data_IF_064255120277
#
_entry.id   IF_064255120277
#
_cell.length_a   1.000
_cell.length_b   1.000
_cell.length_c   1.000
_cell.angle_alpha   90.00
_cell.angle_beta   90.00
_cell.angle_gamma   90.00
#
_symmetry.space_group_name_H-M   'P 1'
#
loop_
_entity.id
_entity.type
_entity.pdbx_description
1 polymer ?
#
# COMPACT_ATOMS: atom_id res chain seq x y z
N UNK A 1 -35.32 -34.49 -28.35
CA UNK A 1 -34.82 -33.80 -27.03
C UNK A 1 -34.67 -32.48 -27.49
N UNK A 2 -35.23 -31.28 -26.65
CA UNK A 2 -35.07 -29.85 -26.89
C UNK A 2 -33.70 -30.18 -26.78
N UNK A 3 -33.19 -28.86 -28.25
CA UNK A 3 -32.36 -28.59 -28.06
C UNK A 3 -32.28 -27.41 -26.62
N UNK A 4 -31.64 -27.02 -25.81
CA UNK A 4 -31.09 -25.91 -25.09
C UNK A 4 -30.92 -24.71 -25.99
N UNK A 5 -32.07 -23.91 -25.99
CA UNK A 5 -31.87 -22.85 -26.48
C UNK A 5 -31.01 -21.91 -25.72
N UNK A 6 -29.74 -22.13 -26.29
CA UNK A 6 -28.23 -21.35 -25.36
C UNK A 6 -28.78 -19.77 -25.74
N UNK A 7 -28.89 -19.10 -24.72
CA UNK A 7 -28.70 -17.69 -24.44
C UNK A 7 -28.32 -16.65 -26.37
N UNK A 8 -28.81 -16.67 -27.36
CA UNK A 8 -28.03 -16.48 -28.71
C UNK A 8 -28.08 -14.49 -28.21
N UNK A 9 -27.01 -14.62 -27.37
CA UNK A 9 -26.46 -13.16 -26.76
C UNK A 9 -25.94 -12.41 -28.20
N UNK A 10 -26.33 -11.00 -28.25
CA UNK A 10 -25.12 -10.50 -29.29
C UNK A 10 -23.72 -10.24 -28.60
N UNK A 11 -22.60 -10.83 -29.69
CA UNK A 11 -21.52 -11.11 -29.11
C UNK A 11 -20.72 -9.80 -28.53
N UNK A 12 -21.21 -8.16 -28.78
CA UNK A 12 -20.56 -7.19 -27.79
C UNK A 12 -21.41 -7.35 -26.18
N UNK A 13 -22.53 -8.75 -26.27
CA UNK A 13 -23.07 -8.61 -24.89
C UNK A 13 -22.35 -9.79 -24.17
N UNK A 14 -21.41 -10.51 -24.99
CA UNK A 14 -20.84 -11.42 -24.05
C UNK A 14 -19.39 -11.53 -24.19
N UNK A 15 -18.84 -9.99 -25.34
CA UNK A 15 -17.67 -9.90 -24.23
C UNK A 15 -17.68 -8.66 -23.39
N UNK A 16 -18.51 -7.83 -23.47
CA UNK A 16 -18.77 -7.25 -22.10
C UNK A 16 -19.05 -8.28 -21.05
N UNK A 17 -19.90 -9.10 -20.66
CA UNK A 17 -19.91 -9.82 -19.85
C UNK A 17 -18.84 -10.72 -19.25
N UNK A 18 -18.04 -10.94 -20.35
CA UNK A 18 -16.36 -11.63 -20.28
C UNK A 18 -15.60 -10.66 -19.29
N UNK A 19 -15.51 -8.98 -20.04
CA UNK A 19 -14.66 -8.66 -19.21
C UNK A 19 -15.17 -8.05 -17.95
N UNK A 20 -16.56 -7.59 -17.39
CA UNK A 20 -17.08 -7.70 -16.20
C UNK A 20 -16.71 -8.69 -15.26
N UNK A 21 -17.21 -9.96 -15.64
CA UNK A 21 -16.73 -11.05 -15.07
C UNK A 21 -15.38 -11.53 -14.46
N UNK A 22 -14.22 -11.52 -15.54
CA UNK A 22 -13.03 -11.15 -15.22
C UNK A 22 -12.55 -10.30 -14.17
N UNK A 23 -12.99 -8.99 -14.09
CA UNK A 23 -12.43 -8.07 -12.99
C UNK A 23 -13.26 -8.79 -11.88
N UNK A 24 -14.90 -9.15 -11.38
CA UNK A 24 -15.34 -9.53 -10.59
C UNK A 24 -14.24 -10.51 -10.10
N UNK A 25 -13.92 -11.88 -10.91
CA UNK A 25 -13.12 -13.32 -10.82
C UNK A 25 -11.73 -12.39 -9.71
N UNK A 26 -11.14 -11.83 -10.06
CA UNK A 26 -9.38 -10.97 -9.78
C UNK A 26 -9.92 -10.20 -8.75
N UNK A 27 -10.95 -9.89 -8.54
CA UNK A 27 -11.42 -9.24 -7.18
C UNK A 27 -11.57 -10.02 -6.20
N UNK A 28 -12.52 -10.94 -6.28
CA UNK A 28 -12.97 -12.17 -5.57
C UNK A 28 -11.38 -12.60 -5.19
N UNK A 29 -10.92 -13.24 -6.27
CA UNK A 29 -9.63 -13.41 -5.80
C UNK A 29 -8.35 -13.13 -4.85
N UNK A 30 -8.35 -11.32 -4.79
CA UNK A 30 -7.90 -10.78 -4.00
C UNK A 30 -8.41 -10.57 -3.05
N UNK A 31 -9.33 -10.72 -2.48
CA UNK A 31 -10.22 -10.77 -1.29
C UNK A 31 -10.22 -12.05 -0.44
N UNK A 32 -10.24 -12.98 -1.27
CA UNK A 32 -9.77 -14.68 -0.38
C UNK A 32 -8.17 -14.72 -0.38
N UNK A 33 -7.19 -13.78 -0.98
CA UNK A 33 -5.67 -13.62 -0.60
C UNK A 33 -5.80 -12.85 0.72
N UNK A 34 -6.38 -11.73 0.85
CA UNK A 34 -6.42 -10.55 1.29
C UNK A 34 -6.79 -10.94 2.79
N UNK A 35 -7.88 -11.69 2.70
CA UNK A 35 -9.27 -12.47 4.09
C UNK A 35 -9.71 -10.59 4.63
N UNK A 36 -9.49 -9.45 4.11
CA UNK A 36 -10.25 -8.43 4.34
C UNK A 36 -10.89 -7.43 3.04
N UNK A 37 -11.82 -6.92 3.84
CA UNK A 37 -12.55 -5.81 3.20
C UNK A 37 -13.00 -4.80 3.19
N UNK A 38 -12.57 -3.85 2.23
CA UNK A 38 -12.18 -4.06 1.05
C UNK A 38 -10.55 -4.33 1.10
N UNK A 39 -10.16 -5.51 -0.28
CA UNK A 39 -9.30 -6.29 -0.14
C UNK A 39 -7.53 -4.87 -0.66
N UNK A 40 -8.01 -3.79 -1.13
CA UNK A 40 -7.39 -2.86 -1.76
C UNK A 40 -8.16 -1.61 -1.10
N UNK A 41 -7.01 -0.67 -0.82
CA UNK A 41 -7.15 0.92 -0.46
C UNK A 41 -6.51 1.85 -1.34
N UNK A 42 -6.88 2.55 -1.16
CA UNK A 42 -5.92 3.79 -2.41
C UNK A 42 -5.07 4.55 -1.45
N UNK A 43 -3.83 5.00 -1.54
CA UNK A 43 -3.30 6.08 -0.82
C UNK A 43 -3.67 7.33 -1.48
N UNK A 44 -3.96 7.91 0.42
CA UNK A 44 -3.99 8.96 -0.41
C UNK A 44 -3.29 10.26 0.09
N UNK A 45 -2.31 10.37 0.83
CA UNK A 45 -1.13 11.37 0.94
C UNK A 45 -0.13 10.64 0.94
N UNK A 46 1.15 12.02 1.13
CA UNK A 46 2.48 11.32 0.17
C UNK A 46 3.54 10.55 1.58
N UNK A 47 2.75 10.58 2.69
CA UNK A 47 3.19 10.10 4.23
C UNK A 47 4.48 9.04 4.01
N UNK A 48 4.43 7.87 2.72
CA UNK A 48 5.33 6.87 2.68
C UNK A 48 6.56 7.14 1.56
N UNK A 49 5.76 8.51 0.57
CA UNK A 49 6.29 8.89 -0.56
C UNK A 49 7.98 8.70 -0.10
N UNK A 50 9.31 8.48 -1.26
CA UNK A 50 10.71 8.57 -0.73
C UNK A 50 11.10 9.54 -2.15
N UNK A 51 10.08 10.26 -2.25
CA UNK A 51 10.94 11.42 -3.19
C UNK A 51 11.90 12.39 -2.50
N UNK A 52 12.90 12.68 -3.27
CA UNK A 52 14.30 13.76 -2.74
C UNK A 52 15.01 12.86 -1.59
N UNK A 53 14.72 11.57 -1.24
CA UNK A 53 14.67 10.92 0.48
C UNK A 53 16.69 10.07 0.24
N UNK A 54 17.65 10.82 0.83
CA UNK A 54 18.84 10.79 1.15
C UNK A 54 18.93 9.23 1.03
N UNK A 55 18.15 8.51 1.57
CA UNK A 55 18.27 7.57 2.21
C UNK A 55 17.68 6.34 1.69
N UNK A 56 16.96 6.26 0.74
CA UNK A 56 16.30 5.63 -0.44
C UNK A 56 16.42 5.87 -1.81
N UNK A 57 17.08 5.07 -2.00
CA UNK A 57 17.29 4.88 -4.00
C UNK A 57 15.74 4.95 -4.51
N UNK A 58 15.41 5.82 -5.32
CA UNK A 58 13.75 6.01 -5.78
C UNK A 58 14.49 5.25 -7.49
N UNK A 59 13.52 4.41 -8.32
CA UNK A 59 13.28 4.64 -9.51
C UNK A 59 12.25 5.52 -9.86
N UNK A 60 13.48 6.51 -10.54
CA UNK A 60 13.04 7.95 -11.16
C UNK A 60 12.02 7.91 -11.71
N UNK A 61 11.18 7.08 -12.71
CA UNK A 61 10.14 7.00 -13.56
C UNK A 61 8.68 5.86 -13.33
N UNK A 62 9.78 4.73 -12.26
CA UNK A 62 8.18 3.41 -12.17
C UNK A 62 7.78 3.15 -11.09
N UNK A 63 8.07 3.86 -10.05
CA UNK A 63 7.99 4.04 -8.88
C UNK A 63 6.96 2.63 -8.10
N UNK A 64 7.69 1.66 -8.77
CA UNK A 64 7.07 0.34 -8.38
C UNK A 64 8.07 -0.18 -7.14
N UNK A 65 7.24 -0.51 -6.25
CA UNK A 65 8.32 -1.35 -5.41
C UNK A 65 7.98 -0.27 -3.92
N UNK A 66 7.48 0.49 -4.18
CA UNK A 66 7.55 1.96 -3.17
C UNK A 66 5.70 2.25 -2.59
N UNK A 67 5.64 2.94 -1.82
CA UNK A 67 4.22 3.43 -1.39
C UNK A 67 3.80 4.87 -1.79
N UNK A 68 3.40 5.39 -3.00
CA UNK A 68 3.39 6.69 -3.72
C UNK A 68 1.91 7.30 -3.01
N UNK A 69 1.32 8.57 -3.45
CA UNK A 69 -0.04 8.95 -3.50
C UNK A 69 -0.43 8.32 -4.67
N UNK A 70 -1.61 7.90 -4.48
CA UNK A 70 -2.17 7.56 -5.68
C UNK A 70 -2.19 5.99 -6.07
N UNK A 71 -0.99 5.23 -4.94
CA UNK A 71 -1.41 3.78 -5.78
C UNK A 71 -2.15 3.33 -4.84
N UNK A 72 -2.76 1.80 -5.37
CA UNK A 72 -3.68 1.15 -4.80
C UNK A 72 -3.23 -0.04 -4.36
N UNK A 73 -3.03 -0.35 -2.85
CA UNK A 73 -2.43 -1.33 -2.12
C UNK A 73 -3.16 -2.16 -1.42
N UNK A 74 -2.72 -3.33 -1.97
CA UNK A 74 -3.43 -5.26 -1.39
C UNK A 74 -3.51 -4.94 -0.12
N UNK A 75 -4.32 -5.01 1.07
CA UNK A 75 -4.17 -4.77 2.57
C UNK A 75 -4.67 -6.18 2.76
N UNK A 76 -3.62 -7.13 3.18
CA UNK A 76 -3.61 -8.50 4.16
C UNK A 76 -3.96 -8.38 5.29
N UNK A 77 -4.66 -9.05 5.82
CA UNK A 77 -5.18 -9.31 7.40
C UNK A 77 -4.07 -10.14 7.91
N UNK A 78 -3.40 -9.42 9.04
CA UNK A 78 -1.94 -9.75 9.52
C UNK A 78 -2.36 -10.20 11.09
N UNK A 79 -2.10 -11.15 11.59
CA UNK A 79 -1.66 -11.04 13.48
C UNK A 79 -0.47 -10.52 13.86
N UNK A 80 -0.46 -10.27 15.15
CA UNK A 80 1.19 -9.56 15.54
C UNK A 80 2.30 -10.30 15.02
N UNK A 81 2.25 -11.54 15.21
CA UNK A 81 3.25 -12.48 14.70
C UNK A 81 3.76 -12.32 13.51
N UNK A 82 2.89 -11.94 12.35
CA UNK A 82 3.17 -12.07 11.16
C UNK A 82 3.72 -10.24 10.82
N UNK A 83 3.51 -9.81 11.41
CA UNK A 83 4.43 -8.37 11.47
C UNK A 83 5.77 -8.50 11.56
N UNK A 84 6.05 -8.00 10.65
CA UNK A 84 7.89 -8.23 11.07
C UNK A 84 8.37 -6.76 11.20
N UNK A 85 8.46 -6.06 12.17
CA UNK A 85 8.92 -4.87 12.83
C UNK A 85 10.27 -4.12 11.37
N UNK A 86 10.75 -3.16 11.39
CA UNK A 86 12.39 -2.45 11.11
C UNK A 86 13.22 -2.93 11.76
N UNK A 87 12.95 -3.05 12.86
CA UNK A 87 14.64 -3.21 13.75
C UNK A 87 14.52 -4.93 13.56
N UNK A 88 13.99 -5.62 13.90
CA UNK A 88 13.25 -6.99 12.97
C UNK A 88 13.99 -7.36 11.44
N UNK A 89 13.52 -6.36 10.75
CA UNK A 89 13.91 -6.37 9.19
C UNK A 89 15.34 -6.42 9.11
N UNK A 90 15.99 -5.52 9.82
CA UNK A 90 17.84 -4.75 9.94
C UNK A 90 18.08 -6.35 10.32
N UNK A 91 18.10 -7.17 11.41
CA UNK A 91 17.99 -8.09 11.47
C UNK A 91 18.30 -8.98 10.74
N UNK A 92 17.07 -9.65 9.83
CA UNK A 92 17.28 -10.53 8.84
C UNK A 92 17.01 -10.41 7.63
N UNK A 93 17.40 -9.34 7.24
CA UNK A 93 17.94 -8.41 5.99
C UNK A 93 16.21 -8.84 4.88
N UNK A 94 15.27 -8.79 6.12
CA UNK A 94 13.87 -8.27 5.28
C UNK A 94 13.27 -6.99 4.81
N UNK A 95 13.11 -6.73 3.73
CA UNK A 95 12.68 -6.01 3.26
C UNK A 95 11.43 -5.98 2.56
N UNK A 96 10.74 -4.74 2.67
CA UNK A 96 9.22 -4.30 1.89
C UNK A 96 9.45 -2.64 1.71
N UNK A 97 8.12 -2.19 0.16
CA UNK A 97 8.62 -1.06 -0.04
C UNK A 97 9.75 0.13 0.39
N UNK A 98 10.82 -0.45 -0.03
CA UNK A 98 12.25 0.47 -0.16
C UNK A 98 12.77 -0.15 1.17
N UNK A 99 12.35 -0.27 2.19
CA UNK A 99 13.06 -0.51 3.41
C UNK A 99 12.72 -1.35 4.06
N UNK A 100 13.53 -1.79 5.57
CA UNK A 100 13.10 -3.13 6.48
C UNK A 100 11.95 -3.12 6.93
N UNK A 101 11.67 -4.16 7.62
CA UNK A 101 10.36 -4.47 8.13
C UNK A 101 9.21 -4.33 6.92
N UNK A 102 7.97 -4.57 7.29
CA UNK A 102 6.86 -4.24 6.56
C UNK A 102 5.42 -2.77 7.07
N UNK A 103 5.10 -2.94 6.38
CA UNK A 103 4.40 -1.55 6.48
C UNK A 103 3.14 -1.61 7.10
N UNK A 104 2.02 -1.09 7.46
CA UNK A 104 0.65 -1.71 8.14
C UNK A 104 -0.27 -0.63 8.33
N UNK A 105 -1.67 -1.22 8.27
CA UNK A 105 -2.45 -0.23 7.73
C UNK A 105 -3.24 -0.33 9.42
N UNK A 106 -3.17 1.07 10.14
CA UNK A 106 -4.44 0.74 11.33
C UNK A 106 -4.76 1.91 11.49
N UNK A 107 -5.97 1.71 12.59
CA UNK A 107 -6.51 2.81 13.31
C UNK A 107 -5.38 3.63 14.37
N UNK A 108 -5.13 4.58 14.55
CA UNK A 108 -4.93 5.74 15.09
C UNK A 108 -6.31 5.23 16.40
N UNK A 109 -5.53 4.81 17.54
CA UNK A 109 -6.13 4.51 19.20
C UNK A 109 -7.61 3.98 18.88
N UNK A 110 -7.18 2.73 17.75
CA UNK A 110 -8.21 2.12 17.44
C UNK A 110 -9.81 2.74 16.77
N UNK A 111 -9.81 3.98 16.79
CA UNK A 111 -11.08 4.37 16.52
C UNK A 111 -11.32 4.87 14.82
N UNK A 112 -12.31 3.51 14.87
CA UNK A 112 -12.60 3.48 13.38
C UNK A 112 -14.02 4.50 12.96
N UNK A 113 -14.65 4.58 13.95
CA UNK A 113 -15.68 5.27 13.65
C UNK A 113 -16.05 6.61 14.42
N UNK A 114 -16.44 7.82 13.55
CA UNK A 114 -16.18 9.63 15.00
C UNK A 114 -17.35 9.98 14.19
N UNK A 115 -18.58 10.43 14.66
CA UNK A 115 -19.64 11.15 14.46
C UNK A 115 -20.51 10.06 13.56
N UNK A 116 -20.47 8.89 13.40
CA UNK A 116 -21.35 8.20 12.62
C UNK A 116 -20.43 7.60 11.26
N UNK A 117 -19.49 8.57 10.97
CA UNK A 117 -18.71 8.09 9.86
C UNK A 117 -17.31 7.57 10.42
N UNK A 118 -17.04 6.82 9.21
CA UNK A 118 -15.86 6.06 9.20
C UNK A 118 -14.65 6.63 9.01
N UNK A 119 -13.82 6.39 10.09
CA UNK A 119 -12.54 7.54 10.28
C UNK A 119 -11.24 6.51 8.76
N UNK A 120 -10.49 7.62 8.47
CA UNK A 120 -9.60 6.54 7.02
C UNK A 120 -8.38 6.54 8.40
N UNK A 121 -8.25 4.80 8.18
CA UNK A 121 -7.07 4.58 8.65
C UNK A 121 -5.42 5.12 8.12
N UNK A 122 -4.07 5.04 8.84
CA UNK A 122 -3.07 5.29 8.66
C UNK A 122 -2.44 4.23 7.80
N UNK A 123 -2.09 4.19 6.88
CA UNK A 123 -0.70 2.85 6.22
C UNK A 123 0.95 3.73 6.61
N UNK A 124 1.33 3.14 7.91
CA UNK A 124 3.15 3.42 7.99
C UNK A 124 3.72 1.87 8.23
N UNK A 125 5.21 2.38 8.31
CA UNK A 125 6.39 1.57 8.69
C UNK A 125 6.17 0.70 10.25
N UNK A 126 6.09 -0.24 10.79
CA UNK A 126 6.16 -0.73 11.88
C UNK A 126 7.91 -0.59 12.37
N UNK A 127 7.84 0.34 12.88
CA UNK A 127 9.06 0.38 13.17
C UNK A 127 9.77 -0.34 14.62
N UNK A 128 8.85 -0.87 15.94
CA UNK A 128 9.34 -1.51 16.53
C UNK A 128 8.40 -1.83 18.05
N UNK A 129 8.15 -2.95 18.69
CA UNK A 129 7.35 -3.17 18.89
C UNK A 129 7.61 -2.26 20.37
N UNK A 130 7.09 -2.01 21.21
CA UNK A 130 7.36 -1.69 22.69
C UNK A 130 6.17 -2.35 23.61
N UNK A 131 6.72 -2.57 24.98
CA UNK A 131 6.23 -3.42 25.81
C UNK A 131 6.37 -1.72 27.07
N UNK A 132 5.00 -1.57 27.31
CA UNK A 132 4.37 -0.34 28.77
C UNK A 132 4.36 -1.27 29.90
N UNK A 133 5.95 -1.19 30.94
CA UNK A 133 5.42 -2.03 31.43
C UNK A 133 4.53 -0.94 32.88
N UNK A 134 4.00 -1.70 33.96
CA UNK A 134 3.58 -0.81 34.71
C UNK A 134 4.11 0.13 35.92
N UNK A 135 5.91 0.04 36.16
CA UNK A 135 6.51 0.60 36.79
C UNK A 135 6.92 1.60 35.88
N UNK A 136 6.71 2.19 34.41
CA UNK A 136 6.67 3.06 33.31
C UNK A 136 7.95 3.09 32.96
N UNK A 137 8.69 1.92 32.60
CA UNK A 137 9.68 1.34 32.05
C UNK A 137 9.03 1.01 30.56
N UNK A 138 9.57 1.45 29.59
CA UNK A 138 9.72 0.59 28.41
C UNK A 138 10.36 -0.02 28.01
N UNK A 139 10.44 -1.76 27.32
CA UNK A 139 11.61 -2.87 26.89
C UNK A 139 11.14 -2.68 25.98
N UNK A 140 11.83 -2.76 24.79
CA UNK A 140 11.85 -3.05 23.14
C UNK A 140 12.46 -4.62 22.67
N UNK A 141 11.70 -5.21 23.22
CA UNK A 141 12.23 -6.81 22.91
C UNK A 141 13.30 -7.30 21.97
N UNK A 142 13.05 -6.72 20.93
CA UNK A 142 13.96 -6.95 19.29
C UNK A 142 15.64 -6.38 19.83
N UNK A 143 15.84 -5.07 20.90
CA UNK A 143 16.84 -4.98 20.55
C UNK A 143 17.29 -4.92 22.16
N UNK A 144 16.35 -5.72 22.97
CA UNK A 144 16.33 -6.17 24.36
C UNK A 144 17.62 -5.18 25.55
N UNK A 145 16.43 -4.13 25.66
CA UNK A 145 16.51 -2.38 25.93
C UNK A 145 15.59 -2.27 26.85
N UNK A 146 15.88 -1.38 27.81
CA UNK A 146 14.70 -0.92 28.63
C UNK A 146 15.18 0.06 28.75
N UNK A 147 13.79 1.07 28.88
CA UNK A 147 13.92 2.55 28.79
C UNK A 147 13.15 3.08 30.10
N UNK A 148 13.97 3.95 31.07
CA UNK A 148 13.02 4.67 31.99
C UNK A 148 12.34 5.86 31.66
N UNK A 149 11.12 5.38 31.12
CA UNK A 149 10.14 6.66 30.93
C UNK A 149 10.29 7.57 29.67
N UNK A 150 11.15 6.64 29.12
CA UNK A 150 11.26 7.54 27.82
C UNK A 150 12.30 6.99 26.70
N UNK A 151 11.74 6.73 25.46
CA UNK A 151 12.66 5.88 24.21
C UNK A 151 13.74 6.64 23.82
N UNK A 152 14.46 6.76 23.52
CA UNK A 152 15.62 7.60 23.12
C UNK A 152 15.46 6.85 21.05
N UNK A 153 15.28 8.08 20.13
CA UNK A 153 14.75 7.61 19.25
C UNK A 153 16.34 7.10 17.96
N UNK A 154 17.16 7.50 18.36
CA UNK A 154 18.61 6.59 18.07
C UNK A 154 18.63 5.95 18.34
N UNK A 155 18.42 5.10 19.68
CA UNK A 155 18.64 3.58 20.14
C UNK A 155 17.56 2.73 19.13
N UNK A 156 16.70 2.86 18.60
CA UNK A 156 15.12 2.38 17.70
C UNK A 156 15.91 2.42 16.04
N UNK A 157 16.85 3.22 15.96
CA UNK A 157 17.60 3.57 14.71
C UNK A 157 16.83 4.37 13.46
N UNK A 158 16.33 5.44 14.36
CA UNK A 158 15.37 6.61 14.02
C UNK A 158 16.67 7.66 13.75
N UNK A 159 16.84 8.85 12.41
CA UNK A 159 17.88 9.67 12.44
C UNK A 159 17.92 10.69 13.60
N UNK A 160 17.37 10.82 14.27
CA UNK A 160 17.40 11.97 15.31
C UNK A 160 17.47 11.94 16.37
N UNK A 161 18.85 11.80 16.96
CA UNK A 161 19.16 11.45 18.65
C UNK A 161 18.76 11.97 19.33
N UNK A 162 17.97 13.65 19.45
CA UNK A 162 17.92 14.66 20.33
C UNK A 162 16.61 14.17 20.68
N UNK A 163 15.51 13.65 19.86
CA UNK A 163 14.33 13.39 20.37
C UNK A 163 13.81 11.63 21.20
N UNK A 164 12.88 11.94 21.92
CA UNK A 164 12.25 11.08 22.37
C UNK A 164 10.79 10.72 22.85
N UNK A 165 10.43 9.37 23.15
CA UNK A 165 8.90 9.35 23.17
C UNK A 165 8.83 8.71 24.46
N UNK A 166 7.52 9.75 25.00
CA UNK A 166 7.24 9.97 26.73
C UNK A 166 5.65 9.11 26.44
N UNK A 167 5.76 9.40 27.58
CA UNK A 167 3.82 9.12 27.71
C UNK A 167 3.13 8.42 26.73
N UNK A 168 3.78 7.50 26.99
CA UNK A 168 3.18 5.85 25.86
C UNK A 168 2.43 5.09 27.34
N UNK A 169 0.80 5.27 27.21
CA UNK A 169 0.08 4.54 27.99
C UNK A 169 -0.24 2.72 27.90
N UNK A 170 -0.17 2.88 26.44
CA UNK A 170 0.33 1.36 26.32
C UNK A 170 0.78 0.31 25.10
N UNK A 171 1.20 -0.95 25.24
CA UNK A 171 2.14 -1.42 24.34
C UNK A 171 1.32 -1.60 23.16
N UNK A 172 2.55 -1.87 22.10
CA UNK A 172 2.17 -1.81 20.65
C UNK A 172 3.27 -1.65 19.57
N UNK A 173 2.89 -1.39 18.20
CA UNK A 173 3.87 -0.66 17.28
C UNK A 173 4.53 0.89 17.41
N UNK A 174 5.62 1.27 17.36
CA UNK A 174 5.45 2.52 17.27
C UNK A 174 6.07 2.02 15.40
N UNK A 175 4.89 3.49 14.98
CA UNK A 175 5.03 3.63 13.07
C UNK A 175 5.42 4.76 12.89
N UNK A 176 5.97 4.74 11.56
CA UNK A 176 6.26 6.11 11.02
C UNK A 176 6.33 5.76 9.84
N UNK A 177 5.53 7.19 8.77
CA UNK A 177 5.72 7.19 7.73
C UNK A 177 7.41 7.31 7.15
N UNK A 178 7.73 7.00 5.69
CA UNK A 178 8.69 6.56 5.25
C UNK A 178 9.49 8.21 4.56
N UNK A 179 8.62 8.88 4.12
CA UNK A 179 8.67 10.41 3.71
C UNK A 179 9.81 11.32 4.22
N UNK A 180 10.25 11.89 3.33
CA UNK A 180 11.32 12.41 4.15
C UNK A 180 11.61 13.87 3.72
N UNK A 181 11.54 15.20 3.95
CA UNK A 181 11.87 15.24 5.57
C UNK A 181 10.28 15.57 6.22
N UNK A 182 9.61 15.40 5.13
CA UNK A 182 8.06 15.16 5.83
C UNK A 182 7.62 14.44 7.07
N UNK A 183 7.84 13.41 7.20
CA UNK A 183 7.94 12.20 8.47
C UNK A 183 9.26 11.86 9.33
N UNK A 184 9.75 13.32 9.83
CA UNK A 184 11.49 12.94 10.57
C UNK A 184 10.81 12.11 11.94
N UNK A 185 9.37 11.89 12.52
CA UNK A 185 9.29 11.41 13.85
C UNK A 185 8.08 9.87 13.98
N UNK A 186 8.71 9.38 15.03
CA UNK A 186 6.80 8.69 14.77
C UNK A 186 5.90 9.16 15.18
N UNK A 187 4.58 8.66 14.71
CA UNK A 187 3.40 8.60 15.16
C UNK A 187 3.10 8.98 16.08
N UNK A 188 3.96 8.42 17.44
CA UNK A 188 3.50 8.47 18.65
C UNK A 188 4.72 9.79 19.27
N UNK A 189 5.10 10.68 18.77
CA UNK A 189 5.82 11.77 18.70
C UNK A 189 5.13 13.11 18.68
N UNK A 190 4.10 13.25 18.24
CA UNK A 190 3.55 14.75 17.73
C UNK A 190 2.12 14.48 16.82
N UNK A 191 1.56 13.13 16.36
CA UNK A 191 0.72 12.93 16.26
C UNK A 191 -0.45 12.91 16.83
N UNK A 192 -1.75 13.47 17.23
CA UNK A 192 -3.56 13.15 17.44
C UNK A 192 -3.80 12.94 16.70
N UNK A 193 -5.20 11.81 17.48
CA UNK A 193 -6.45 11.10 16.65
C UNK A 193 -7.48 12.45 16.89
N UNK A 194 -8.39 11.71 15.96
CA UNK A 194 -9.59 12.57 15.37
C UNK A 194 -10.05 13.03 16.91
N UNK A 195 -10.09 12.16 17.89
CA UNK A 195 -10.46 13.27 19.51
C UNK A 195 -9.32 14.28 20.04
N UNK A 196 -8.48 14.39 19.18
CA UNK A 196 -7.30 15.60 20.14
C UNK A 196 -6.29 14.63 20.49
N UNK A 197 -6.49 13.73 21.14
CA UNK A 197 -5.68 12.57 21.88
C UNK A 197 -4.31 11.91 21.00
N UNK A 198 -3.13 12.24 22.17
CA UNK A 198 -2.51 11.81 21.56
C UNK A 198 -2.28 10.23 20.86
N UNK A 199 -1.57 9.92 19.84
CA UNK A 199 -1.22 8.60 19.33
C UNK A 199 -0.25 7.97 20.08
N UNK A 200 -0.98 6.81 20.39
CA UNK A 200 -0.19 5.78 21.29
C UNK A 200 0.57 4.78 20.51
N UNK A 201 0.95 3.63 21.12
CA UNK A 201 1.45 2.26 20.67
C UNK A 201 0.18 1.72 19.97
N UNK A 202 0.77 1.40 18.50
CA UNK A 202 -0.53 0.67 17.68
C UNK A 202 -0.50 -0.51 18.14
N UNK A 203 -1.53 -0.79 19.24
CA UNK A 203 -1.82 -2.72 19.69
C UNK A 203 -2.14 -3.06 18.10
N UNK A 204 -1.81 -4.42 18.13
CA UNK A 204 -2.24 -5.65 17.08
C UNK A 204 -3.86 -5.37 16.47
N UNK A 205 -5.14 -5.16 17.72
CA UNK A 205 -6.19 -5.31 17.62
C UNK A 205 -6.72 -4.10 16.54
N UNK A 206 -5.74 -2.59 16.63
CA UNK A 206 -6.30 -1.80 15.26
C UNK A 206 -5.75 -1.74 14.57
N UNK A 207 -4.75 -3.31 13.88
CA UNK A 207 -4.16 -3.07 12.77
C UNK A 207 -5.72 -3.85 11.79
N UNK A 208 -5.44 -2.99 10.83
CA UNK A 208 -6.42 -3.66 9.59
C UNK A 208 -5.90 -4.64 9.05
N UNK A 209 -4.52 -4.86 8.71
CA UNK A 209 -3.59 -5.93 7.84
C UNK A 209 -2.70 -4.90 7.60
N UNK A 210 -1.55 -5.66 6.95
CA UNK A 210 -0.05 -5.42 6.33
C UNK A 210 -0.43 -5.19 5.12
N UNK A 211 0.30 -4.22 4.04
CA UNK A 211 0.79 -4.53 2.81
C UNK A 211 1.18 -5.19 2.43
N UNK A 212 0.84 -5.78 0.92
CA UNK A 212 0.94 -7.03 0.48
C UNK A 212 0.99 -6.98 -0.88
N UNK A 213 1.37 -5.75 -1.95
CA UNK A 213 1.29 -5.72 -3.03
C UNK A 213 0.65 -4.30 -3.56
N UNK A 214 0.98 -3.62 -4.92
CA UNK A 214 0.65 -2.75 -5.16
C UNK A 214 0.33 -2.55 -6.75
N UNK A 215 -1.12 -1.90 -6.78
CA UNK A 215 -1.08 -1.57 -8.31
C UNK A 215 -0.91 0.03 -8.42
N UNK A 216 0.28 0.30 -8.99
CA UNK A 216 0.91 2.24 -8.73
C UNK A 216 0.35 2.75 -9.79
N UNK A 217 -0.10 4.11 -9.54
CA UNK A 217 -0.85 5.54 -9.74
C UNK A 217 -2.04 5.08 -9.98
N UNK A 218 -2.75 4.22 -10.32
CA UNK A 218 -4.19 3.73 -10.71
C UNK A 218 -5.05 4.60 -9.78
N UNK A 219 -5.11 4.32 -8.35
CA UNK A 219 -5.78 4.66 -7.47
C UNK A 219 -5.86 6.37 -7.85
N UNK A 220 -4.52 7.11 -7.90
CA UNK A 220 -4.92 8.73 -8.74
C UNK A 220 -6.16 9.21 -9.64
N UNK A 221 -7.38 7.87 -10.54
CA UNK A 221 -8.30 8.40 -10.85
C UNK A 221 -9.32 8.40 -10.00
N UNK A 222 -9.14 7.93 -8.63
CA UNK A 222 -10.42 8.33 -7.25
C UNK A 222 -9.73 9.38 -6.93
N UNK A 223 -8.62 9.67 -6.51
CA UNK A 223 -7.96 11.24 -5.63
C UNK A 223 -8.44 11.79 -7.08
N UNK A 224 -8.58 12.21 -8.22
CA UNK A 224 -8.95 13.31 -8.98
C UNK A 224 -9.98 13.86 -9.19
N UNK A 225 -11.17 12.34 -8.82
CA UNK A 225 -12.63 12.81 -8.27
C UNK A 225 -13.19 13.18 -6.85
N UNK A 226 -12.37 12.79 -6.04
CA UNK A 226 -13.04 13.10 -4.70
C UNK A 226 -12.00 13.65 -4.30
N UNK A 227 -10.29 13.59 -3.77
CA UNK A 227 -9.89 14.07 -3.32
C UNK A 227 -8.75 15.13 -4.16
N UNK A 228 -9.23 16.29 -5.10
CA UNK A 228 -8.18 16.85 -5.83
C UNK A 228 -6.66 17.98 -5.61
N UNK A 229 -7.26 17.63 -4.83
CA UNK A 229 -5.68 18.48 -4.25
C UNK A 229 -4.74 17.03 -3.48
N UNK A 230 -4.73 16.17 -3.10
CA UNK A 230 -3.99 15.40 -2.88
C UNK A 230 -3.71 14.42 -4.47
N UNK A 231 -4.29 14.62 -5.28
CA UNK A 231 -4.09 14.41 -6.68
C UNK A 231 -3.29 15.24 -7.48
N UNK A 232 -3.11 16.22 -7.09
CA UNK A 232 -1.93 17.41 -7.03
C UNK A 232 -0.67 17.64 -6.19
N UNK A 233 -0.90 17.08 -5.29
CA UNK A 233 0.48 16.83 -4.24
C UNK A 233 0.63 15.19 -4.93
N UNK A 234 0.60 14.47 -5.64
CA UNK A 234 0.99 13.50 -5.98
C UNK A 234 2.03 13.47 -6.65
N UNK A 235 3.34 12.38 -7.05
CA UNK A 235 4.25 12.68 -7.70
C UNK A 235 4.26 13.10 -9.09
N UNK A 236 4.57 13.78 -10.04
CA UNK A 236 4.39 14.25 -11.16
C UNK A 236 4.62 12.90 -12.22
N UNK A 237 5.63 12.08 -11.97
CA UNK A 237 5.89 10.84 -12.50
C UNK A 237 4.76 9.98 -12.63
N UNK A 238 3.97 9.99 -11.19
CA UNK A 238 2.74 8.63 -11.07
C UNK A 238 2.06 9.29 -12.17
N UNK A 239 1.75 10.77 -12.12
CA UNK A 239 0.48 11.08 -12.86
C UNK A 239 0.66 11.18 -14.69
N UNK A 240 1.99 10.76 -14.66
CA UNK A 240 2.36 10.58 -16.29
C UNK A 240 2.20 9.59 -16.66
N UNK A 241 2.53 8.49 -15.65
CA UNK A 241 2.56 7.00 -15.55
C UNK A 241 1.04 6.48 -15.44
N UNK A 242 0.10 7.20 -15.08
CA UNK A 242 -1.26 6.55 -14.91
C UNK A 242 -1.63 7.15 -16.46
N UNK A 243 -1.46 7.73 -17.42
CA UNK A 243 -1.89 8.17 -18.77
C UNK A 243 -1.06 7.11 -19.65
N UNK A 244 0.07 6.76 -19.37
CA UNK A 244 0.82 5.95 -20.11
C UNK A 244 0.35 4.40 -19.91
N UNK A 245 0.05 4.49 -18.24
CA UNK A 245 -0.74 2.98 -18.35
C UNK A 245 -2.18 2.95 -19.22
N UNK A 246 -2.90 3.71 -18.79
CA UNK A 246 -4.40 3.71 -19.38
C UNK A 246 -4.11 3.67 -20.97
N UNK A 247 -3.26 4.67 -21.78
CA UNK A 247 -3.09 4.47 -23.39
C UNK A 247 -2.57 2.87 -23.41
N UNK A 248 -1.73 2.63 -23.03
CA UNK A 248 -1.45 0.77 -23.14
C UNK A 248 -2.39 -0.26 -23.05
N UNK A 249 -3.44 0.17 -21.95
CA UNK A 249 -4.63 -0.85 -21.64
C UNK A 249 -5.80 -0.80 -22.90
N UNK A 250 -5.78 0.74 -23.65
CA UNK A 250 -6.99 1.18 -24.56
C UNK A 250 -6.58 0.11 -25.79
N UNK A 251 -4.56 1.07 -26.24
CA UNK A 251 -4.60 0.93 -27.53
C UNK A 251 -3.80 -0.56 -27.43
N UNK A 252 -3.25 -1.04 -26.51
CA UNK A 252 -2.41 -2.30 -26.44
C UNK A 252 -2.72 -3.89 -27.20
N UNK A 253 -3.94 -3.95 -26.49
CA UNK A 253 -4.41 -5.41 -27.63
C UNK A 253 -4.83 -5.41 -29.08
N UNK A 254 -5.10 -4.10 -29.51
CA UNK A 254 -5.42 -3.66 -30.79
C UNK A 254 -4.08 -3.76 -31.67
N UNK A 255 -2.94 -3.21 -31.00
CA UNK A 255 -1.44 -3.04 -31.26
C UNK A 255 -1.19 -4.86 -31.31
N UNK A 256 -1.39 -5.31 -30.31
CA UNK A 256 -0.59 -6.86 -30.46
C UNK A 256 -1.35 -7.67 -31.65
N UNK A 257 -3.28 -7.62 -31.72
CA UNK A 257 -3.71 -7.96 -32.60
C UNK A 257 -3.30 -7.76 -34.28
N UNK A 258 -2.99 -6.54 -34.64
CA UNK A 258 -2.34 -6.36 -35.79
C UNK A 258 -0.82 -6.46 -36.05
N UNK A 259 0.04 -6.66 -34.97
CA UNK A 259 1.20 -7.35 -34.88
C UNK A 259 1.13 -8.49 -35.52
N UNK A 260 0.20 -9.46 -34.91
CA UNK A 260 -0.27 -11.22 -34.71
C UNK A 260 -0.71 -11.57 -35.89
N UNK A 261 -1.61 -10.35 -36.49
CA UNK A 261 -2.26 -10.96 -37.90
C UNK A 261 -0.95 -10.23 -38.67
N UNK A 262 -0.18 -9.67 -38.53
CA UNK A 262 0.80 -9.44 -39.82
C UNK A 262 2.25 -10.66 -39.87
N UNK A 263 2.28 -11.06 -38.28
CA UNK A 263 3.22 -12.52 -38.37
C UNK A 263 2.72 -13.11 -38.94
N UNK A 264 1.50 -14.00 -39.08
CA UNK A 264 0.50 -14.91 -39.31
C UNK A 264 0.92 -14.95 -41.10
N UNK A 265 0.33 -13.43 -41.83
CA UNK A 265 0.34 -12.86 -43.42
C UNK A 265 2.17 -13.34 -43.73
N UNK A 266 3.15 -13.19 -43.14
CA UNK A 266 4.49 -13.14 -42.61
C UNK A 266 4.79 -14.70 -43.19
N UNK A 267 4.51 -15.52 -42.20
CA UNK A 267 4.54 -17.03 -41.97
C UNK A 267 3.71 -17.71 -43.11
N UNK A 268 3.22 -17.51 -43.79
CA UNK A 268 2.12 -18.39 -45.15
C UNK A 268 2.59 -18.43 -46.28
N UNK A 269 3.52 -19.28 -46.58
CA UNK A 269 3.97 -19.05 -48.21
C UNK A 269 2.70 -18.46 -48.96
N UNK A 270 3.17 -17.79 -49.97
CA UNK A 270 2.25 -17.14 -51.18
C UNK A 270 2.49 -18.75 -52.11
N UNK A 271 0.82 -19.63 -51.94
CA UNK A 271 0.48 -20.35 -52.86
C UNK A 271 0.66 -19.75 -54.38
N UNK A 272 1.77 -20.17 -55.15
CA UNK A 272 2.26 -19.77 -56.44
C UNK A 272 0.85 -20.30 -57.43
N UNK A 273 -0.15 -19.31 -57.43
CA UNK A 273 -1.11 -19.65 -58.67
C UNK A 273 -0.13 -20.57 -59.81
N UNK A 274 -0.48 -21.22 -60.10
CA UNK A 274 0.29 -22.43 -61.42
C UNK A 274 -0.81 -21.78 -62.01
N UNK A 275 -0.12 -20.94 -63.46
CA UNK A 275 -0.65 -20.45 -64.74
C UNK A 275 -1.02 -21.90 -65.48
#
# INVERSE_FOLDING_TARGET
>A
MPESDGLNLPDTVKDVGIAIGSVVIVFLLTFAYSGNWPPMVVIESGSMEHDDNPLYPEPRYSHIGIIDTGDLVVVKKAEKKDIVTYLEGKKTDYKKYGDYGDVIVYYKNGIKTYDGQPVTPVIHRAMAWVDVLDNGTYYIPEINLYFEGKIILSEIGLPDAAHSLSNLESSGYITKGDSYPGNKFPDQFGHYDITNKKVQPVNPDWVVGMARGELPWFGLIKLRVTQPDNYYEAPPECRTMLWVSMIMVLVGPFLAGKAWESYQANKTPKKKSKR
#
